data_IF_713596617218
#
_entry.id   IF_713596617218
#
_cell.length_a   1.000
_cell.length_b   1.000
_cell.length_c   1.000
_cell.angle_alpha   90.00
_cell.angle_beta   90.00
_cell.angle_gamma   90.00
#
_symmetry.space_group_name_H-M   'P 1'
#
loop_
_entity.id
_entity.type
_entity.pdbx_description
1 polymer ?
#
# COMPACT_ATOMS: atom_id res chain seq x y z
N UNK A 1 -21.13 -5.65 -6.43
CA UNK A 1 -20.10 -4.65 -6.87
C UNK A 1 -19.40 -4.71 -8.04
N UNK A 2 -19.38 -3.97 -9.13
CA UNK A 2 -18.79 -4.25 -10.20
C UNK A 2 -16.89 -4.52 -9.75
N UNK A 3 -16.38 -5.70 -10.60
CA UNK A 3 -14.97 -6.16 -10.57
C UNK A 3 -14.51 -5.15 -11.54
N UNK A 4 -13.05 -4.45 -10.53
CA UNK A 4 -12.17 -3.25 -11.30
C UNK A 4 -11.30 -4.85 -12.28
N UNK A 5 -11.31 -4.56 -13.65
CA UNK A 5 -10.77 -5.31 -14.40
C UNK A 5 -9.13 -5.09 -14.58
N UNK A 6 -8.26 -5.34 -14.71
CA UNK A 6 -7.10 -4.92 -15.32
C UNK A 6 -6.14 -3.88 -16.15
N UNK A 7 -7.58 -3.42 -17.13
CA UNK A 7 -7.32 -2.85 -17.88
C UNK A 7 -7.57 -1.64 -17.43
N UNK A 8 -9.06 -1.38 -16.66
CA UNK A 8 -9.27 -0.48 -15.66
C UNK A 8 -8.20 0.25 -14.82
N UNK A 9 -7.59 -0.95 -14.14
CA UNK A 9 -6.40 -0.74 -13.19
C UNK A 9 -5.46 0.29 -14.01
N UNK A 10 -4.72 0.02 -15.01
CA UNK A 10 -4.25 0.39 -16.06
C UNK A 10 -4.55 2.02 -16.08
N UNK A 11 -5.76 2.45 -16.71
CA UNK A 11 -6.41 3.68 -16.57
C UNK A 11 -6.29 4.33 -15.51
N UNK A 12 -6.42 3.43 -14.51
CA UNK A 12 -6.82 4.68 -12.87
C UNK A 12 -5.06 4.69 -12.85
N UNK A 13 -4.03 3.81 -12.91
CA UNK A 13 -2.57 4.13 -13.05
C UNK A 13 -2.32 5.64 -13.58
N UNK A 14 -2.43 5.62 -14.91
CA UNK A 14 -2.53 6.77 -15.58
C UNK A 14 -2.92 8.00 -15.42
N UNK A 15 -4.00 7.84 -14.84
CA UNK A 15 -4.98 9.19 -14.37
C UNK A 15 -4.51 9.60 -13.17
N UNK A 16 -4.17 8.42 -12.32
CA UNK A 16 -3.74 9.27 -10.58
C UNK A 16 -2.27 9.49 -10.71
N UNK A 17 -1.51 9.54 -11.62
CA UNK A 17 0.02 9.72 -11.80
C UNK A 17 0.21 10.86 -12.12
N UNK A 18 -0.96 11.10 -13.59
CA UNK A 18 -1.03 12.50 -14.02
C UNK A 18 -1.68 13.48 -12.90
N UNK A 19 -2.12 13.54 -11.33
CA UNK A 19 -2.79 13.62 -10.69
C UNK A 19 -4.14 14.34 -10.84
N UNK A 20 -4.95 13.30 -11.45
CA UNK A 20 -6.52 12.99 -11.77
C UNK A 20 -7.17 12.81 -10.09
N UNK A 21 -8.38 13.75 -9.77
CA UNK A 21 -8.59 13.24 -8.89
C UNK A 21 -9.58 12.10 -8.78
N UNK A 22 -9.94 11.41 -7.42
CA UNK A 22 -10.62 10.27 -7.20
C UNK A 22 -12.15 10.25 -8.24
N UNK A 23 -12.55 11.55 -7.63
CA UNK A 23 -14.03 11.87 -8.67
C UNK A 23 -13.45 12.06 -10.55
N UNK A 24 -12.80 12.59 -10.51
CA UNK A 24 -12.81 12.17 -12.08
C UNK A 24 -12.44 11.03 -12.71
N UNK A 25 -11.47 10.20 -11.84
CA UNK A 25 -11.03 8.84 -12.31
C UNK A 25 -13.11 7.79 -12.28
N UNK A 26 -13.40 8.09 -11.33
CA UNK A 26 -15.01 7.66 -10.96
C UNK A 26 -15.38 7.66 -12.08
N UNK A 27 -15.52 8.83 -12.65
CA UNK A 27 -16.66 9.20 -13.55
C UNK A 27 -16.19 8.97 -14.76
N UNK A 28 -14.82 9.24 -15.31
CA UNK A 28 -14.12 8.35 -16.05
C UNK A 28 -14.66 6.44 -16.77
N UNK A 29 -14.28 5.85 -15.50
CA UNK A 29 -14.70 4.57 -15.32
C UNK A 29 -15.80 4.20 -14.95
N UNK A 30 -16.86 5.09 -14.84
CA UNK A 30 -18.57 5.00 -14.49
C UNK A 30 -18.26 3.65 -12.99
N UNK A 31 -17.36 4.33 -11.81
CA UNK A 31 -17.06 3.53 -10.75
C UNK A 31 -17.56 4.08 -9.82
N UNK A 32 -17.95 3.85 -8.38
CA UNK A 32 -18.62 4.50 -7.54
C UNK A 32 -16.80 5.15 -6.39
N UNK A 33 -16.58 6.38 -5.97
CA UNK A 33 -15.72 7.02 -5.65
C UNK A 33 -15.07 6.05 -4.54
N UNK A 34 -15.86 5.19 -3.85
CA UNK A 34 -15.92 4.41 -2.93
C UNK A 34 -15.20 3.27 -3.18
N UNK A 35 -15.21 2.41 -4.08
CA UNK A 35 -14.27 1.52 -5.44
C UNK A 35 -13.04 2.40 -6.15
N UNK A 36 -12.86 3.31 -6.16
CA UNK A 36 -11.67 3.99 -6.36
C UNK A 36 -10.98 4.25 -5.41
N UNK A 37 -11.42 4.16 -4.44
CA UNK A 37 -10.21 4.48 -3.05
C UNK A 37 -9.67 2.91 -2.41
N UNK A 38 -11.01 2.46 -2.50
CA UNK A 38 -10.25 1.05 -2.10
C UNK A 38 -9.27 0.51 -3.40
N UNK A 39 -9.64 0.58 -4.46
CA UNK A 39 -8.91 0.15 -5.71
C UNK A 39 -7.13 0.96 -5.19
N UNK A 40 -7.05 2.16 -4.87
CA UNK A 40 -5.75 2.77 -4.51
C UNK A 40 -5.25 2.73 -3.32
N UNK A 41 -5.84 2.02 -2.14
CA UNK A 41 -5.01 1.23 -0.75
C UNK A 41 -4.84 0.20 -1.67
N UNK A 42 -5.45 -0.77 -2.26
CA UNK A 42 -5.02 -2.07 -2.34
C UNK A 42 -3.43 -2.48 -3.07
N UNK A 43 -3.41 -0.76 -4.54
CA UNK A 43 -2.12 -0.75 -5.14
C UNK A 43 -1.13 0.45 -4.23
N UNK A 44 -1.02 0.64 -2.98
CA UNK A 44 -0.11 1.21 -2.44
C UNK A 44 0.60 0.41 -2.07
N UNK A 45 1.91 0.76 -2.62
CA UNK A 45 3.29 0.58 -2.36
C UNK A 45 4.28 0.62 -1.11
N UNK A 46 3.72 1.76 -0.87
CA UNK A 46 4.53 2.72 1.07
C UNK A 46 5.21 3.79 -0.11
N UNK A 47 5.38 4.15 -1.08
CA UNK A 47 6.05 4.81 -1.67
C UNK A 47 5.11 6.52 -2.10
N UNK A 48 5.83 7.44 -2.09
CA UNK A 48 4.99 8.40 -2.19
C UNK A 48 5.95 9.36 -3.36
N UNK A 49 4.80 9.65 -4.72
CA UNK A 49 5.50 10.52 -5.42
C UNK A 49 5.48 11.93 -5.57
N UNK A 50 6.81 12.73 -6.60
CA UNK A 50 6.87 13.87 -5.54
C UNK A 50 6.30 15.12 -5.30
N UNK A 51 4.88 14.71 -5.99
CA UNK A 51 3.95 16.33 -5.39
C UNK A 51 2.96 15.55 -4.47
N UNK A 52 3.87 14.59 -3.34
CA UNK A 52 3.00 13.93 -2.00
C UNK A 52 1.69 13.51 -1.80
N UNK A 53 1.55 12.18 -3.56
CA UNK A 53 0.27 11.65 -3.77
C UNK A 53 1.14 10.26 -3.40
N UNK A 54 0.64 9.03 -2.91
CA UNK A 54 0.48 7.77 -3.10
C UNK A 54 0.56 7.03 -3.84
N UNK A 55 2.11 6.35 -4.33
CA UNK A 55 2.21 5.09 -5.37
C UNK A 55 1.32 4.51 -5.12
N UNK A 56 0.59 4.69 -6.80
CA UNK A 56 -0.46 3.38 -6.78
C UNK A 56 0.19 2.68 -8.04
N UNK A 57 0.25 1.22 -7.68
CA UNK A 57 0.70 -0.12 -8.60
C UNK A 57 -0.57 -1.06 -9.31
N UNK A 58 -1.02 -0.99 -10.79
CA UNK A 58 -1.91 -1.95 -10.82
C UNK A 58 -1.84 -3.01 -10.49
N UNK A 59 -0.52 -4.09 -10.47
CA UNK A 59 0.03 -5.16 -10.13
C UNK A 59 -0.21 -5.43 -8.87
N UNK A 60 0.59 -4.77 -7.90
CA UNK A 60 -0.10 -5.00 -6.52
C UNK A 60 -1.59 -5.10 -6.22
N UNK A 61 -2.14 -3.91 -7.01
CA UNK A 61 -3.83 -4.19 -6.82
C UNK A 61 -4.74 -4.87 -7.23
N UNK A 62 -4.05 -6.04 -8.51
CA UNK A 62 -4.58 -7.04 -8.56
C UNK A 62 -4.17 -8.52 -7.81
N UNK A 63 -2.84 -8.61 -7.34
CA UNK A 63 -2.55 -9.56 -6.39
C UNK A 63 -3.53 -9.28 -5.42
N UNK A 64 -4.17 -8.64 -4.65
CA UNK A 64 -4.47 -8.00 -3.46
C UNK A 64 -5.85 -7.88 -3.66
N UNK A 65 -6.28 -7.76 -5.14
CA UNK A 65 -8.16 -8.16 -5.16
C UNK A 65 -8.26 -9.61 -5.56
N UNK A 66 -7.16 -10.41 -5.82
CA UNK A 66 -7.49 -12.01 -5.57
C UNK A 66 -7.15 -12.38 -4.24
N UNK A 67 -6.54 -12.00 -3.66
CA UNK A 67 -6.81 -12.26 -2.06
C UNK A 67 -7.48 -12.28 -1.46
N UNK A 68 -8.97 -12.92 -0.96
CA UNK A 68 -9.75 -12.66 -0.33
C UNK A 68 -9.97 -12.05 0.77
N UNK A 69 -10.61 -11.01 0.15
CA UNK A 69 -11.89 -10.15 1.79
C UNK A 69 -10.34 -9.52 3.00
N UNK A 70 -11.22 -8.67 3.72
CA UNK A 70 -10.37 -7.63 4.72
C UNK A 70 -9.55 -8.54 5.54
N UNK A 71 -9.14 -9.67 5.47
CA UNK A 71 -8.11 -10.59 6.00
C UNK A 71 -6.73 -10.42 5.72
N UNK A 72 -6.72 -10.26 4.10
CA UNK A 72 -5.46 -10.19 3.53
C UNK A 72 -4.94 -9.21 3.89
N UNK A 73 -5.50 -7.83 3.65
CA UNK A 73 -5.23 -6.27 4.53
C UNK A 73 -4.94 -6.43 5.83
N UNK A 74 -5.87 -6.63 6.67
CA UNK A 74 -5.58 -6.77 8.00
C UNK A 74 -3.76 -7.67 8.46
N UNK A 75 -3.75 -9.08 7.89
CA UNK A 75 -2.51 -9.68 8.17
C UNK A 75 -1.25 -8.61 7.44
N UNK A 76 -1.31 -8.29 6.10
CA UNK A 76 -0.11 -7.37 5.72
C UNK A 76 -0.42 -5.69 6.54
N UNK A 77 -0.93 -5.63 7.00
CA UNK A 77 -1.37 -4.25 8.20
C UNK A 77 -0.45 -4.39 9.02
N UNK A 78 -0.87 -6.13 10.23
CA UNK A 78 -0.14 -6.24 10.98
C UNK A 78 1.43 -6.99 10.80
N UNK A 79 1.82 -7.18 9.32
CA UNK A 79 3.25 -7.32 9.24
C UNK A 79 3.69 -6.35 9.09
N UNK A 80 2.99 -5.35 8.69
CA UNK A 80 4.30 -3.69 8.75
C UNK A 80 4.26 -3.56 10.49
N UNK A 81 3.46 -3.78 11.29
CA UNK A 81 3.60 -2.97 12.77
C UNK A 81 3.64 -4.23 13.31
N UNK A 82 4.45 -5.49 13.20
CA UNK A 82 5.07 -6.33 13.87
C UNK A 82 6.58 -6.18 12.96
N UNK A 83 7.14 -4.84 12.43
CA UNK A 83 8.42 -5.12 12.06
C UNK A 83 8.83 -4.36 13.05
N UNK A 84 10.49 -5.00 14.03
CA UNK A 84 10.58 -4.51 14.55
C UNK A 84 11.32 -3.05 14.57
N UNK A 85 11.26 -2.17 15.40
CA UNK A 85 12.07 -0.91 15.48
C UNK A 85 13.24 -1.29 14.74
N UNK A 86 13.53 -0.63 13.60
CA UNK A 86 15.14 -0.66 12.99
C UNK A 86 15.52 0.18 14.00
N UNK A 87 16.22 -0.44 15.09
CA UNK A 87 17.31 -0.14 16.19
C UNK A 87 18.60 1.09 15.32
N UNK A 88 18.65 0.74 14.59
CA UNK A 88 19.77 2.14 14.41
C UNK A 88 21.23 1.45 15.09
N UNK A 89 22.49 0.64 14.96
CA UNK A 89 22.99 0.59 15.81
C UNK A 89 24.01 1.54 15.96
N UNK A 90 23.43 2.23 17.21
CA UNK A 90 24.18 3.31 18.35
C UNK A 90 25.48 2.38 18.95
N UNK A 91 26.69 2.52 18.18
CA UNK A 91 27.73 2.07 19.25
C UNK A 91 27.84 2.69 20.97
N UNK A 92 27.84 2.00 21.81
CA UNK A 92 28.52 2.34 22.85
C UNK A 92 29.30 1.16 23.74
N UNK A 93 30.13 0.67 23.74
CA UNK A 93 31.02 -0.26 24.72
C UNK A 93 30.22 -0.39 26.47
N UNK A 94 30.50 -1.67 26.67
CA UNK A 94 30.10 -1.74 28.34
C UNK A 94 30.25 -3.08 28.92
N UNK A 95 31.39 -3.41 29.00
CA UNK A 95 32.10 -4.79 29.44
C UNK A 95 31.75 -4.96 30.50
N UNK A 96 31.38 -6.10 31.27
CA UNK A 96 31.52 -6.51 32.69
C UNK A 96 31.11 -8.03 32.91
N UNK A 97 32.40 -8.84 32.99
CA UNK A 97 32.21 -9.98 33.21
C UNK A 97 32.36 -11.08 34.76
N UNK A 98 31.85 -12.04 34.34
CA UNK A 98 31.71 -13.06 35.40
C UNK A 98 30.34 -13.56 36.50
N UNK A 99 30.71 -14.97 36.79
CA UNK A 99 31.21 -16.21 36.40
C UNK A 99 30.09 -16.94 37.70
N UNK A 100 29.71 -17.91 37.31
CA UNK A 100 29.62 -19.41 38.00
C UNK A 100 28.53 -19.16 39.70
N UNK A 101 27.77 -19.75 40.13
CA UNK A 101 27.57 -20.86 40.73
C UNK A 101 26.38 -22.13 40.07
#
# INVERSE_FOLDING_TARGET
>A
MAKVTHEMRKTIYEMWRTGASKKDISEHLKLNVNTIRNELCKGYNGQIYSGGRPVYDPELAERCSNSHGRQAHREQMMRMVSAPPSICPGDDMGEASAQDD
#
